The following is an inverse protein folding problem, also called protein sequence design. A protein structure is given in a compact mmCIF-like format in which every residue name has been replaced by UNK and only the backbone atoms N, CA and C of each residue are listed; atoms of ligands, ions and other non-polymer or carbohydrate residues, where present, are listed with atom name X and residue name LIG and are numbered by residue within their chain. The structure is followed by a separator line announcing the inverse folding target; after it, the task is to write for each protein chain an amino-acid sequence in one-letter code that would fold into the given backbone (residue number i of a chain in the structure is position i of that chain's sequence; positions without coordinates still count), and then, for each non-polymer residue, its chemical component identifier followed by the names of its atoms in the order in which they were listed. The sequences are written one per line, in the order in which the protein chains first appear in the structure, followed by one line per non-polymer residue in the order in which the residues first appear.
data_IF_619737431113
#
_entry.id   IF_619737431113
#
_cell.length_a   1.000
_cell.length_b   1.000
_cell.length_c   1.000
_cell.angle_alpha   90.00
_cell.angle_beta   90.00
_cell.angle_gamma   90.00
#
_symmetry.space_group_name_H-M   'P 1'
#
loop_
_entity.id
_entity.type
_entity.pdbx_description
1 polymer ?
#
# COMPACT_ATOMS: atom_id res chain seq x y z
N UNK A 1 11.04 -62.53 -0.39
CA UNK A 1 9.96 -62.03 -0.22
C UNK A 1 9.14 -61.62 1.14
N UNK A 2 8.57 -60.95 1.18
CA UNK A 2 8.02 -60.53 2.35
C UNK A 2 7.28 -58.86 2.09
N UNK A 3 6.42 -58.68 1.41
CA UNK A 3 5.67 -57.24 1.59
C UNK A 3 5.23 -56.53 3.35
N UNK A 4 4.74 -55.24 3.52
CA UNK A 4 3.73 -55.24 4.58
C UNK A 4 4.54 -54.48 5.49
N UNK A 5 4.63 -53.60 5.74
CA UNK A 5 3.73 -52.02 5.87
C UNK A 5 4.13 -50.69 5.92
N UNK A 6 4.41 -49.60 5.06
CA UNK A 6 3.13 -48.31 5.11
C UNK A 6 3.44 -47.64 6.70
N UNK A 7 3.40 -46.38 6.31
CA UNK A 7 3.03 -45.06 6.89
C UNK A 7 3.59 -44.76 8.43
N UNK A 8 4.61 -44.10 8.73
CA UNK A 8 4.33 -42.84 9.77
C UNK A 8 5.76 -41.68 9.16
N UNK A 9 5.32 -40.26 9.14
CA UNK A 9 4.38 -39.26 9.81
C UNK A 9 5.34 -37.91 9.00
N UNK A 10 4.01 -37.60 8.21
CA UNK A 10 3.83 -35.90 7.95
C UNK A 10 3.62 -35.60 8.97
N UNK A 11 4.42 -34.55 9.86
CA UNK A 11 4.07 -33.38 10.94
C UNK A 11 5.20 -32.64 11.15
N UNK A 12 5.04 -31.32 9.95
CA UNK A 12 3.96 -30.75 10.36
C UNK A 12 4.69 -29.30 11.34
N UNK A 13 5.76 -28.54 10.88
CA UNK A 13 5.79 -27.40 11.54
C UNK A 13 6.13 -26.34 10.29
N UNK A 14 4.58 -26.41 9.80
CA UNK A 14 4.56 -24.89 9.39
C UNK A 14 4.91 -24.06 10.27
N UNK A 15 6.27 -23.40 10.33
CA UNK A 15 7.23 -22.49 10.95
C UNK A 15 5.83 -21.07 9.89
N UNK A 16 4.18 -20.88 10.43
CA UNK A 16 4.09 -19.69 10.44
C UNK A 16 5.27 -18.79 10.84
N UNK A 17 5.71 -18.12 9.76
CA UNK A 17 6.71 -16.72 9.75
C UNK A 17 5.79 -16.19 9.75
N UNK A 18 5.20 -15.74 10.73
CA UNK A 18 4.46 -14.29 10.60
C UNK A 18 4.95 -12.95 10.57
N UNK A 19 5.12 -13.16 9.07
CA UNK A 19 6.01 -12.26 8.50
C UNK A 19 5.23 -11.43 8.44
N UNK A 20 5.29 -10.13 9.75
CA UNK A 20 4.97 -8.60 9.71
C UNK A 20 4.43 -8.32 8.47
N UNK A 21 2.91 -7.61 8.05
CA UNK A 21 2.68 -7.37 6.67
C UNK A 21 3.60 -6.34 6.22
N UNK A 22 4.66 -6.54 5.40
CA UNK A 22 5.92 -5.94 4.90
C UNK A 22 4.67 -4.42 4.52
N UNK A 23 4.97 -3.22 5.33
CA UNK A 23 4.34 -2.48 4.58
C UNK A 23 4.43 -1.81 3.35
N UNK A 24 3.81 -2.21 2.69
CA UNK A 24 4.47 -2.48 1.27
C UNK A 24 4.53 -0.80 0.68
N UNK A 25 5.16 0.12 1.00
CA UNK A 25 5.27 1.65 0.40
C UNK A 25 4.90 1.25 -1.19
N UNK A 26 3.53 1.99 -1.23
CA UNK A 26 3.07 2.22 -2.38
C UNK A 26 3.94 3.61 -3.68
N UNK A 27 4.56 3.66 -4.18
CA UNK A 27 4.80 4.89 -4.62
C UNK A 27 3.94 5.23 -6.00
N UNK A 28 3.37 6.20 -5.94
CA UNK A 28 2.43 7.19 -6.58
C UNK A 28 3.53 7.72 -7.35
N UNK A 29 3.63 7.99 -8.89
CA UNK A 29 4.81 9.06 -9.89
C UNK A 29 3.46 9.59 -10.48
N UNK A 30 3.95 11.19 -10.64
CA UNK A 30 2.80 12.15 -10.99
C UNK A 30 3.70 12.26 -12.64
N UNK A 31 3.07 12.58 -13.23
CA UNK A 31 3.77 13.81 -14.46
C UNK A 31 3.75 14.93 -14.50
N UNK A 32 4.99 15.66 -14.48
CA UNK A 32 4.73 17.35 -13.95
C UNK A 32 4.39 17.64 -13.33
N UNK A 33 2.85 18.72 -13.78
CA UNK A 33 1.49 19.22 -12.74
C UNK A 33 0.30 18.45 -12.71
N UNK A 34 0.71 17.57 -13.30
CA UNK A 34 -0.55 16.65 -13.13
C UNK A 34 -0.86 15.92 -11.65
N UNK A 35 -2.48 16.42 -11.44
CA UNK A 35 -2.90 16.05 -10.37
C UNK A 35 -3.65 14.40 -10.02
N UNK A 36 -3.68 13.44 -10.97
CA UNK A 36 -3.79 12.37 -11.24
C UNK A 36 -2.84 11.56 -11.46
N UNK A 37 -2.79 10.37 -10.64
CA UNK A 37 -2.42 8.80 -11.23
C UNK A 37 -2.03 8.51 -12.66
N UNK A 38 -1.20 8.52 -13.31
CA UNK A 38 -1.03 8.41 -15.08
C UNK A 38 -2.03 6.87 -14.58
N UNK A 39 -2.70 6.27 -15.77
CA UNK A 39 -3.86 5.05 -16.15
C UNK A 39 -2.89 4.73 -15.94
N UNK A 40 -2.06 3.98 -16.79
CA UNK A 40 -0.66 2.89 -16.92
C UNK A 40 -0.35 2.80 -15.59
N UNK A 41 0.13 3.69 -14.85
CA UNK A 41 0.99 3.68 -13.20
C UNK A 41 -0.07 3.34 -12.34
N UNK A 42 -1.39 3.02 -12.53
CA UNK A 42 -2.10 3.16 -11.43
C UNK A 42 -2.10 1.81 -10.16
N UNK A 43 -1.13 0.74 -10.50
CA UNK A 43 -1.15 -0.11 -9.59
C UNK A 43 -1.18 -0.16 -8.41
N UNK A 44 -0.30 1.28 -7.85
CA UNK A 44 -0.09 1.21 -6.65
C UNK A 44 -1.19 1.62 -5.81
N UNK A 45 -1.89 2.83 -6.61
CA UNK A 45 -3.46 3.05 -5.88
C UNK A 45 -4.23 2.46 -6.09
N UNK A 46 -4.62 0.79 -6.89
CA UNK A 46 -4.94 0.35 -7.08
C UNK A 46 -5.21 -0.66 -5.40
N UNK A 47 -3.98 -1.26 -5.04
CA UNK A 47 -3.49 -2.01 -4.12
C UNK A 47 -4.26 -0.73 -2.76
N UNK A 48 -3.73 0.34 -2.59
CA UNK A 48 -4.12 1.13 -1.43
C UNK A 48 -5.77 1.13 -1.66
N UNK A 49 -6.33 1.28 -2.34
CA UNK A 49 -7.59 1.28 -2.84
C UNK A 49 -8.10 -0.61 -1.89
N UNK A 50 -7.45 -1.04 -2.11
CA UNK A 50 -7.79 -2.94 -1.64
C UNK A 50 -7.41 -2.90 -0.14
N UNK A 51 -6.50 -2.42 0.22
CA UNK A 51 -6.50 -1.98 1.43
C UNK A 51 -7.42 -1.40 2.51
N UNK A 52 -7.71 -0.01 1.89
CA UNK A 52 -8.65 0.67 2.18
C UNK A 52 -9.63 -0.41 2.51
N UNK A 53 -10.27 -1.29 1.38
CA UNK A 53 -11.20 -1.78 1.30
C UNK A 53 -11.45 -2.99 2.77
N UNK A 54 -10.31 -3.26 2.56
CA UNK A 54 -9.90 -4.21 4.11
C UNK A 54 -9.92 -4.06 5.15
N UNK A 55 -9.94 -2.38 5.39
CA UNK A 55 -10.36 -1.86 6.79
C UNK A 55 -9.27 -0.51 7.02
N UNK A 56 -7.73 -0.82 6.39
CA UNK A 56 -6.49 -0.19 6.85
C UNK A 56 -7.16 1.47 6.59
N UNK A 57 -6.94 1.89 7.55
CA UNK A 57 -7.30 3.20 7.41
C UNK A 57 -6.35 4.76 8.25
N UNK A 58 -5.15 4.00 8.31
CA UNK A 58 -3.91 5.36 8.77
C UNK A 58 -3.00 4.54 7.93
N UNK A 59 -2.09 5.71 7.57
CA UNK A 59 -1.15 5.83 6.15
C UNK A 59 0.03 6.66 6.73
N UNK A 60 0.90 5.71 6.54
CA UNK A 60 1.97 6.99 6.30
C UNK A 60 2.37 7.41 5.51
N UNK A 61 2.66 8.83 4.88
CA UNK A 61 3.11 9.86 3.61
C UNK A 61 4.38 10.17 3.35
N UNK A 62 5.10 9.94 2.79
CA UNK A 62 6.39 10.83 2.39
C UNK A 62 5.83 11.98 1.24
N UNK A 63 5.97 13.28 1.30
CA UNK A 63 5.67 14.53 0.34
C UNK A 63 6.65 15.07 0.21
N UNK A 64 7.22 15.24 -1.46
CA UNK A 64 8.20 16.13 -1.85
C UNK A 64 8.25 17.58 -1.06
N UNK A 65 9.03 18.19 -0.88
CA UNK A 65 9.32 19.57 -0.71
C UNK A 65 9.16 21.06 -1.88
N UNK A 66 9.64 20.26 -2.59
CA UNK A 66 9.39 20.73 -3.86
C UNK A 66 7.82 20.80 -4.70
N UNK A 67 7.26 21.76 -4.93
CA UNK A 67 5.89 21.57 -5.48
C UNK A 67 5.05 21.15 -3.93
N UNK A 68 5.10 21.46 -2.80
CA UNK A 68 4.36 21.01 -2.01
C UNK A 68 2.96 21.20 -1.83
N UNK A 69 2.41 22.15 -2.31
CA UNK A 69 1.17 22.39 -2.57
C UNK A 69 0.57 21.63 -3.82
N UNK A 70 0.86 21.46 -4.61
CA UNK A 70 0.55 20.49 -5.87
C UNK A 70 0.78 19.12 -5.12
N UNK A 71 1.67 18.94 -4.35
CA UNK A 71 1.59 17.09 -3.73
C UNK A 71 0.66 17.12 -2.11
N UNK A 72 0.38 17.80 -1.71
CA UNK A 72 -0.81 18.27 -0.71
C UNK A 72 -2.30 18.19 -1.80
N UNK A 73 -2.64 18.80 -2.67
CA UNK A 73 -3.68 18.80 -3.80
C UNK A 73 -3.92 16.83 -4.24
N UNK A 74 -2.55 16.59 -4.83
CA UNK A 74 -2.86 15.04 -5.04
C UNK A 74 -2.47 13.82 -3.78
N UNK A 75 -2.24 14.17 -2.40
CA UNK A 75 -2.59 13.50 -1.13
C UNK A 75 -4.16 13.59 -0.97
N UNK A 76 -4.66 14.87 -0.99
CA UNK A 76 -6.13 14.98 -1.12
C UNK A 76 -6.85 14.45 -1.77
N UNK A 77 -6.47 14.41 -3.34
CA UNK A 77 -7.01 12.73 -4.21
C UNK A 77 -6.98 11.50 -3.84
N UNK A 78 -6.57 11.42 -3.32
CA UNK A 78 -5.99 10.16 -3.02
C UNK A 78 -6.49 9.85 -1.75
N UNK A 79 -6.92 11.11 -0.40
CA UNK A 79 -7.66 10.45 0.12
C UNK A 79 -8.89 10.41 0.06
N UNK A 80 -9.78 11.28 -0.51
CA UNK A 80 -11.28 10.98 -1.46
C UNK A 80 -11.57 9.81 -1.77
N UNK A 81 -10.32 9.32 -2.54
CA UNK A 81 -10.48 7.71 -3.04
C UNK A 81 -10.37 6.79 -2.50
N UNK A 82 -9.36 6.64 -0.94
CA UNK A 82 -9.73 5.68 -0.30
C UNK A 82 -10.62 5.93 0.92
N UNK A 83 -11.50 7.10 1.18
CA UNK A 83 -12.78 7.34 2.12
C UNK A 83 -13.46 6.82 1.39
N UNK A 84 -13.85 6.79 0.35
CA UNK A 84 -14.80 6.43 -0.65
C UNK A 84 -14.71 4.60 -0.60
N UNK A 85 -13.61 4.44 -0.95
CA UNK A 85 -13.44 2.97 -0.78
C UNK A 85 -13.19 1.82 0.68
N UNK A 86 -12.90 2.96 2.09
CA UNK A 86 -13.45 2.09 3.34
C UNK A 86 -14.40 2.37 3.94
N UNK A 87 -15.18 3.51 3.22
CA UNK A 87 -16.23 3.77 3.56
C UNK A 87 -16.53 4.32 5.00
N UNK A 88 -15.31 5.29 5.16
CA UNK A 88 -15.10 5.50 6.55
C UNK A 88 -14.05 6.26 6.84
N UNK A 89 -13.61 7.51 7.75
CA UNK A 89 -12.27 9.16 7.52
C UNK A 89 -10.82 7.72 7.50
N UNK A 90 -9.97 8.20 6.16
CA UNK A 90 -8.70 7.72 6.67
C UNK A 90 -7.28 8.70 7.03
N UNK A 91 -6.64 8.66 8.19
CA UNK A 91 -5.71 9.41 8.35
C UNK A 91 -4.15 8.98 7.61
N UNK A 92 -3.78 10.08 7.40
CA UNK A 92 -2.39 10.56 6.85
C UNK A 92 -1.48 11.26 7.87
N UNK A 93 -0.60 10.66 8.25
CA UNK A 93 0.17 11.24 8.99
C UNK A 93 1.84 11.10 8.08
N UNK A 94 2.49 12.22 8.12
CA UNK A 94 3.67 12.78 7.01
C UNK A 94 4.59 12.08 8.18
N UNK A 95 5.68 11.27 7.45
CA UNK A 95 6.64 10.46 8.13
C UNK A 95 7.88 11.16 7.47
N UNK A 96 8.09 11.37 6.62
CA UNK A 96 9.05 12.07 5.59
C UNK A 96 8.99 12.55 4.46
N UNK A 97 10.13 12.55 3.92
CA UNK A 97 10.07 13.61 2.71
C UNK A 97 10.33 12.24 1.09
N UNK A 98 9.47 13.06 0.37
CA UNK A 98 9.77 11.73 -0.68
C UNK A 98 10.29 12.96 -2.15
N UNK A 99 10.53 12.13 -3.26
CA UNK A 99 11.24 12.99 -4.47
C UNK A 99 10.17 13.84 -5.34
N UNK A 100 10.41 15.01 -5.79
CA UNK A 100 9.84 15.63 -6.52
C UNK A 100 8.91 14.56 -8.03
N UNK A 101 7.63 15.17 -7.61
CA UNK A 101 6.48 14.41 -8.54
C UNK A 101 5.96 13.20 -7.42
N UNK A 102 6.45 12.97 -6.44
CA UNK A 102 6.28 11.34 -5.54
C UNK A 102 5.60 11.40 -4.52
N UNK A 103 4.49 10.75 -4.34
CA UNK A 103 3.71 10.06 -3.08
C UNK A 103 4.36 8.96 -2.58
N UNK A 104 4.55 8.63 -1.00
CA UNK A 104 4.91 7.12 -0.86
C UNK A 104 3.96 7.01 0.24
N UNK A 105 3.10 6.39 0.08
CA UNK A 105 2.29 5.93 1.54
C UNK A 105 2.32 4.33 1.60
N UNK A 106 2.86 4.43 3.30
CA UNK A 106 2.76 3.03 4.09
C UNK A 106 1.78 2.70 4.51
#
# INVERSE_FOLDING_TARGET
MGYWHQLALLAGVALTTLAAPEACAETLVYQGDNKWVAQDENAPLQKLMQAARGGKHVYKVKLPDENRELAVVRLEIVLKILEREAGKPIVFEETGKARTGTLIIE
#
